data_IF_296762374077
#
_entry.id   IF_296762374077
#
_cell.length_a   1.000
_cell.length_b   1.000
_cell.length_c   1.000
_cell.angle_alpha   90.00
_cell.angle_beta   90.00
_cell.angle_gamma   90.00
#
_symmetry.space_group_name_H-M   'P 1'
#
loop_
_entity.id
_entity.type
_entity.pdbx_description
1 polymer ?
#
# COMPACT_ATOMS: atom_id res chain seq x y z
N UNK A 1 25.19 4.29 21.21
CA UNK A 1 23.79 3.75 21.60
C UNK A 1 23.18 3.23 20.20
N UNK A 2 22.53 1.66 20.25
CA UNK A 2 22.43 1.43 18.88
C UNK A 2 20.74 1.02 18.89
N UNK A 3 19.97 1.88 19.01
CA UNK A 3 18.59 1.39 19.05
C UNK A 3 17.24 2.73 18.66
N UNK A 4 17.80 4.29 18.01
CA UNK A 4 17.23 4.96 17.80
C UNK A 4 15.86 4.84 16.68
N UNK A 5 14.88 5.32 16.10
CA UNK A 5 14.17 5.11 15.27
C UNK A 5 14.60 5.10 14.08
N UNK A 6 15.36 6.53 13.83
CA UNK A 6 16.51 7.07 12.80
C UNK A 6 17.18 5.65 12.68
N UNK A 7 17.99 4.84 12.86
CA UNK A 7 18.70 4.35 12.62
C UNK A 7 18.08 2.90 11.95
N UNK A 8 16.79 2.56 12.13
CA UNK A 8 15.85 1.98 12.04
C UNK A 8 15.05 1.83 10.73
N UNK A 9 14.84 3.41 10.09
CA UNK A 9 13.85 4.13 8.99
C UNK A 9 15.32 3.96 7.56
N UNK A 10 16.87 4.65 8.19
CA UNK A 10 18.28 4.27 7.52
C UNK A 10 18.59 2.99 6.88
N UNK A 11 18.37 1.41 7.79
CA UNK A 11 18.16 0.02 7.18
C UNK A 11 17.19 0.02 6.22
N UNK A 12 15.90 0.91 6.20
CA UNK A 12 15.41 0.54 5.06
C UNK A 12 15.81 1.93 4.12
N UNK A 13 16.58 1.79 3.56
CA UNK A 13 17.51 2.85 2.76
C UNK A 13 16.78 4.04 2.12
N UNK A 14 16.39 4.97 3.73
CA UNK A 14 16.43 6.44 3.53
C UNK A 14 17.81 6.63 4.33
N UNK A 15 18.34 7.73 3.37
CA UNK A 15 19.27 8.58 3.78
C UNK A 15 19.17 8.79 5.65
N UNK A 16 20.40 9.36 6.39
CA UNK A 16 20.23 9.12 7.47
C UNK A 16 18.97 10.68 7.57
N UNK A 17 19.85 11.89 7.00
CA UNK A 17 19.29 12.98 7.13
C UNK A 17 17.55 13.15 6.50
N UNK A 18 16.97 12.13 5.68
CA UNK A 18 15.71 11.69 5.94
C UNK A 18 15.06 11.32 6.50
N UNK A 19 15.50 10.30 6.93
CA UNK A 19 14.87 9.34 8.29
C UNK A 19 14.43 10.68 9.38
N UNK A 20 15.39 11.29 9.84
CA UNK A 20 15.28 12.18 10.67
C UNK A 20 14.39 13.84 10.01
N UNK A 21 13.83 13.81 8.80
CA UNK A 21 13.50 15.32 8.07
C UNK A 21 11.81 14.39 7.94
N UNK A 22 11.51 12.80 7.98
CA UNK A 22 10.11 12.34 8.26
C UNK A 22 9.73 12.18 9.64
N UNK A 23 10.74 11.94 10.47
CA UNK A 23 10.62 12.18 11.69
C UNK A 23 10.53 13.42 12.26
N UNK A 24 10.79 14.43 11.88
CA UNK A 24 10.40 15.56 12.34
C UNK A 24 8.84 16.32 11.85
N UNK A 25 9.01 16.14 10.26
CA UNK A 25 7.27 16.14 9.79
C UNK A 25 6.53 15.20 10.20
N UNK A 26 6.39 14.31 10.85
CA UNK A 26 5.50 13.73 11.75
C UNK A 26 5.39 14.23 13.02
N UNK A 27 6.45 15.12 13.92
CA UNK A 27 6.27 15.93 15.10
C UNK A 27 5.46 16.93 15.06
N UNK A 28 6.23 17.30 13.68
CA UNK A 28 5.82 19.21 13.68
C UNK A 28 4.30 19.13 13.11
N UNK A 29 3.59 17.69 12.52
CA UNK A 29 2.09 16.78 12.67
C UNK A 29 1.88 17.19 13.92
N UNK A 30 1.96 16.18 14.64
CA UNK A 30 1.35 15.84 15.87
C UNK A 30 1.51 17.45 16.94
N UNK A 31 2.64 17.85 16.56
CA UNK A 31 2.20 19.27 17.59
C UNK A 31 1.42 20.40 17.01
N UNK A 32 1.48 20.24 15.55
CA UNK A 32 0.21 21.31 14.99
C UNK A 32 -1.27 20.80 15.55
N UNK A 33 -1.27 19.71 15.19
CA UNK A 33 -2.73 19.42 15.91
C UNK A 33 -3.03 19.64 17.31
N UNK A 34 -1.60 19.53 18.36
CA UNK A 34 -1.64 19.23 19.72
C UNK A 34 -2.17 21.54 20.07
N UNK A 35 -1.48 21.88 18.94
CA UNK A 35 -1.99 23.27 18.94
C UNK A 35 -3.20 23.81 18.66
N UNK A 36 -3.59 22.84 17.66
CA UNK A 36 -4.77 23.33 17.20
C UNK A 36 -6.14 23.25 18.32
N UNK A 37 -5.85 21.96 18.92
CA UNK A 37 -7.00 21.80 20.16
C UNK A 37 -6.85 22.70 21.04
N UNK A 38 -5.44 23.37 22.03
CA UNK A 38 -5.83 24.50 22.13
C UNK A 38 -6.06 25.81 21.35
N UNK A 39 -6.61 26.36 20.55
CA UNK A 39 -7.10 26.92 19.76
C UNK A 39 -8.66 26.92 19.60
N UNK A 40 -9.02 25.98 19.53
CA UNK A 40 -10.28 25.08 19.22
C UNK A 40 -11.30 25.54 20.65
N UNK A 41 -10.42 24.94 21.91
CA UNK A 41 -11.51 25.60 22.96
C UNK A 41 -12.76 24.40 23.06
N UNK A 42 -12.87 23.42 22.38
CA UNK A 42 -13.90 22.78 22.02
C UNK A 42 -13.86 21.35 22.49
N UNK A 43 -13.88 20.81 23.17
CA UNK A 43 -13.32 19.41 23.99
C UNK A 43 -14.06 18.37 23.03
N UNK A 44 -14.82 18.12 22.51
CA UNK A 44 -15.25 17.23 21.69
C UNK A 44 -14.36 17.89 19.96
N UNK A 45 -14.18 18.40 19.56
CA UNK A 45 -13.44 18.63 18.54
C UNK A 45 -11.76 18.19 19.22
N UNK A 46 -11.27 18.36 20.01
CA UNK A 46 -10.38 17.80 20.36
C UNK A 46 -10.63 16.23 20.83
N UNK A 47 -11.32 15.83 21.33
CA UNK A 47 -11.73 14.32 21.16
C UNK A 47 -11.40 13.86 20.48
N UNK A 48 -12.26 14.21 19.01
CA UNK A 48 -11.92 13.58 17.46
C UNK A 48 -10.02 13.56 17.07
N UNK A 49 -9.83 14.52 17.16
CA UNK A 49 -8.23 14.84 16.55
C UNK A 49 -7.33 13.91 17.94
N UNK A 50 -7.26 13.25 19.12
CA UNK A 50 -6.87 12.74 19.79
C UNK A 50 -6.40 11.20 19.56
N UNK A 51 -7.98 11.09 19.28
CA UNK A 51 -8.25 9.49 18.26
C UNK A 51 -7.62 9.49 17.29
N UNK A 52 -7.46 10.23 16.05
CA UNK A 52 -7.02 10.43 14.79
C UNK A 52 -4.83 10.05 15.05
N UNK A 53 -4.78 11.21 16.06
CA UNK A 53 -3.58 11.16 16.35
C UNK A 53 -3.36 10.14 17.49
N UNK A 54 -3.58 9.59 18.10
CA UNK A 54 -3.47 8.49 18.49
C UNK A 54 -3.26 7.11 17.73
N UNK A 55 -4.07 7.02 16.89
CA UNK A 55 -4.37 6.13 15.95
C UNK A 55 -3.08 6.17 14.84
N UNK A 56 -2.19 7.46 14.74
CA UNK A 56 -1.27 7.96 13.57
C UNK A 56 0.20 7.09 14.56
N UNK A 57 -0.03 7.68 15.72
CA UNK A 57 0.95 7.14 16.95
C UNK A 57 1.32 5.29 16.96
N UNK A 58 -0.10 4.64 16.76
CA UNK A 58 0.16 3.61 16.70
C UNK A 58 0.21 2.63 15.91
N UNK A 59 -0.11 3.58 14.70
CA UNK A 59 -0.04 2.47 12.91
C UNK A 59 1.74 2.83 13.34
N UNK A 60 2.13 4.19 13.31
CA UNK A 60 3.91 4.62 13.15
C UNK A 60 4.68 3.85 14.19
N UNK A 61 3.84 3.60 14.85
CA UNK A 61 4.77 2.30 16.51
C UNK A 61 4.70 0.56 15.53
N UNK A 62 3.97 0.28 15.37
CA UNK A 62 3.53 -1.16 14.60
C UNK A 62 4.50 -0.78 12.97
N UNK A 63 4.37 0.31 12.49
CA UNK A 63 5.57 0.41 11.50
C UNK A 63 6.79 0.40 12.15
N UNK A 64 7.05 0.76 12.34
CA UNK A 64 8.53 0.18 13.34
C UNK A 64 9.15 -0.77 14.01
N UNK A 65 7.93 -1.21 14.62
CA UNK A 65 8.13 -2.80 15.08
C UNK A 65 7.90 -4.01 14.44
N UNK A 66 7.21 -3.58 12.72
CA UNK A 66 7.90 -4.64 12.27
C UNK A 66 8.45 -5.04 11.26
N UNK A 67 10.20 -4.98 11.69
CA UNK A 67 11.22 -4.63 11.17
C UNK A 67 11.84 -6.29 11.92
N UNK A 68 11.76 -6.98 12.72
CA UNK A 68 11.75 -7.97 13.46
C UNK A 68 11.16 -9.27 13.46
N UNK A 69 9.72 -9.11 13.08
CA UNK A 69 8.57 -10.09 13.59
C UNK A 69 9.01 -10.87 12.07
N UNK A 70 9.55 -10.97 11.03
CA UNK A 70 9.47 -11.89 9.61
C UNK A 70 11.08 -12.41 10.07
N UNK A 71 11.93 -11.93 10.41
CA UNK A 71 13.23 -13.11 10.83
C UNK A 71 13.08 -13.81 12.11
N UNK A 72 11.95 -13.18 13.06
CA UNK A 72 12.37 -13.98 14.57
C UNK A 72 10.95 -15.05 13.96
N UNK A 73 9.90 -15.19 13.63
CA UNK A 73 8.81 -15.97 13.33
C UNK A 73 8.94 -17.23 12.21
N UNK A 74 10.22 -17.08 11.76
CA UNK A 74 10.62 -18.03 10.63
C UNK A 74 11.41 -18.71 11.35
N UNK A 75 11.87 -18.62 12.58
CA UNK A 75 12.83 -18.67 13.42
C UNK A 75 12.57 -19.83 14.78
N UNK A 76 11.45 -18.94 15.20
CA UNK A 76 10.39 -19.49 16.36
C UNK A 76 9.69 -20.58 15.96
N UNK A 77 9.54 -21.69 16.30
CA UNK A 77 8.66 -22.47 16.41
C UNK A 77 7.43 -22.40 17.51
N UNK A 78 6.10 -23.03 17.09
CA UNK A 78 5.12 -22.93 18.47
C UNK A 78 4.32 -21.99 18.09
N UNK A 79 3.89 -21.90 19.74
CA UNK A 79 2.54 -20.86 20.05
C UNK A 79 3.20 -19.43 19.85
N UNK A 80 4.68 -18.84 19.89
CA UNK A 80 5.02 -17.94 19.97
C UNK A 80 4.81 -16.94 18.72
N UNK A 81 4.57 -18.26 17.27
CA UNK A 81 4.27 -17.54 16.35
C UNK A 81 3.13 -17.15 16.35
N UNK A 82 2.01 -17.92 16.67
CA UNK A 82 0.76 -17.15 17.37
C UNK A 82 0.97 -15.76 18.00
N UNK A 83 1.33 -15.74 18.96
CA UNK A 83 1.67 -14.27 19.67
C UNK A 83 2.27 -12.88 18.61
N UNK A 84 2.66 -13.19 18.01
CA UNK A 84 3.48 -12.33 16.65
C UNK A 84 2.86 -11.72 15.51
N UNK A 85 1.48 -13.57 15.37
CA UNK A 85 0.88 -12.79 14.23
C UNK A 85 -0.76 -12.14 14.81
N UNK A 86 -1.09 -12.22 16.08
CA UNK A 86 -2.29 -11.71 16.96
C UNK A 86 -1.40 -9.79 17.01
N UNK A 87 -0.56 -9.72 17.70
CA UNK A 87 -0.18 -8.29 17.86
C UNK A 87 -0.10 -7.72 16.54
N UNK A 88 0.16 -7.51 15.68
CA UNK A 88 0.13 -7.02 14.65
C UNK A 88 -1.84 -6.60 14.08
N UNK A 89 -2.43 -7.60 14.44
CA UNK A 89 -3.99 -7.75 14.58
C UNK A 89 -4.35 -6.84 15.59
N UNK A 90 -3.69 -6.65 16.96
CA UNK A 90 -4.04 -6.05 17.50
C UNK A 90 -3.42 -4.71 17.49
N UNK A 91 -2.65 -4.34 16.97
CA UNK A 91 -2.67 -2.99 16.17
C UNK A 91 -3.26 -1.91 15.70
N UNK A 92 -3.47 -3.11 14.24
CA UNK A 92 -5.09 -3.18 13.56
C UNK A 92 -6.20 -2.90 14.51
N UNK A 93 -6.58 -3.47 14.81
CA UNK A 93 -7.62 -3.17 15.62
C UNK A 93 -7.99 -2.34 16.66
N UNK A 94 -6.82 -2.05 17.16
CA UNK A 94 -6.85 -0.55 18.06
C UNK A 94 -6.76 0.81 16.95
N UNK A 95 -6.09 0.42 16.13
CA UNK A 95 -6.32 1.54 15.19
C UNK A 95 -7.51 1.59 14.88
N UNK A 96 -8.15 0.84 14.21
CA UNK A 96 -9.75 0.92 13.74
C UNK A 96 -10.62 1.39 14.88
N UNK A 97 -10.53 1.15 15.89
CA UNK A 97 -11.58 1.87 17.15
C UNK A 97 -11.34 2.76 17.42
N UNK A 98 -10.28 3.55 17.04
CA UNK A 98 -9.71 4.93 17.28
C UNK A 98 -10.60 5.58 16.02
N UNK A 99 -10.11 5.25 15.03
CA UNK A 99 -10.63 5.54 13.48
C UNK A 99 -12.19 5.95 13.11
N UNK A 100 -12.84 4.58 13.97
CA UNK A 100 -14.26 4.46 13.93
C UNK A 100 -15.14 5.32 14.81
N UNK A 101 -14.39 5.26 15.96
CA UNK A 101 -15.10 6.19 17.08
C UNK A 101 -14.90 8.17 16.79
N UNK A 102 -13.90 8.13 16.23
CA UNK A 102 -13.51 9.53 15.22
C UNK A 102 -14.39 9.78 14.43
N UNK A 103 -14.51 9.09 13.57
CA UNK A 103 -15.40 8.74 12.27
C UNK A 103 -17.02 9.27 12.82
N UNK A 104 -17.82 8.31 13.40
CA UNK A 104 -19.12 8.60 14.28
C UNK A 104 -18.96 10.01 14.46
N UNK A 105 -18.02 10.24 15.34
CA UNK A 105 -18.15 11.06 16.84
C UNK A 105 -18.10 12.68 15.70
N UNK A 106 -17.36 12.66 14.31
CA UNK A 106 -17.46 13.50 13.61
C UNK A 106 -18.28 14.06 12.78
N UNK A 107 -19.56 12.70 12.33
CA UNK A 107 -20.21 12.48 11.59
C UNK A 107 -21.71 13.29 12.38
N UNK A 108 -21.64 12.50 13.66
CA UNK A 108 -22.07 13.66 14.65
C UNK A 108 -22.37 14.87 14.92
N UNK A 109 -21.05 15.79 15.20
CA UNK A 109 -20.74 16.83 15.34
C UNK A 109 -21.36 17.92 14.62
N UNK A 110 -20.96 17.40 13.02
CA UNK A 110 -21.46 18.03 11.51
C UNK A 110 -22.55 17.86 11.42
N UNK A 111 -23.39 17.05 12.19
CA UNK A 111 -24.76 16.71 11.85
C UNK A 111 -25.52 17.44 12.82
N UNK A 112 -25.18 17.33 14.31
CA UNK A 112 -25.90 18.44 14.74
C UNK A 112 -25.27 20.19 15.30
N UNK A 113 -24.58 20.36 14.00
CA UNK A 113 -24.01 21.88 14.28
C UNK A 113 -23.06 22.12 15.71
N UNK A 114 -22.62 21.26 16.47
CA UNK A 114 -22.00 21.15 17.60
C UNK A 114 -22.81 20.89 18.98
N UNK A 115 -24.17 21.30 18.94
CA UNK A 115 -24.30 21.10 20.15
C UNK A 115 -26.18 20.76 20.03
N UNK A 116 -25.69 19.17 20.13
CA UNK A 116 -26.80 18.48 20.34
C UNK A 116 -27.66 18.55 21.14
N UNK A 117 -28.91 17.73 21.19
CA UNK A 117 -29.86 17.86 22.49
C UNK A 117 -29.52 16.72 23.51
N UNK A 118 -29.84 16.71 24.75
CA UNK A 118 -29.91 15.75 25.48
C UNK A 118 -30.18 14.23 25.17
N UNK A 119 -31.45 14.38 24.35
CA UNK A 119 -32.16 13.02 23.64
C UNK A 119 -30.42 12.27 22.75
N UNK A 120 -30.22 13.49 21.62
CA UNK A 120 -29.44 13.18 20.96
C UNK A 120 -28.15 12.49 21.41
N UNK A 121 -27.93 12.95 22.30
CA UNK A 121 -26.59 12.78 23.04
C UNK A 121 -26.84 11.45 23.95
N UNK A 122 -27.64 10.85 24.27
CA UNK A 122 -27.60 9.58 24.93
C UNK A 122 -27.80 8.73 23.62
N UNK A 123 -28.70 8.72 22.42
CA UNK A 123 -28.91 7.99 21.42
C UNK A 123 -27.70 7.90 21.12
N UNK A 124 -26.73 9.10 20.43
CA UNK A 124 -25.59 8.52 20.28
C UNK A 124 -24.36 7.87 21.29
N UNK A 125 -24.25 7.69 22.27
CA UNK A 125 -23.86 7.07 23.30
C UNK A 125 -24.23 5.46 23.47
N UNK A 126 -25.42 5.30 22.53
CA UNK A 126 -25.88 3.94 22.78
C UNK A 126 -25.50 3.18 21.47
N UNK A 127 -25.45 4.65 20.48
CA UNK A 127 -25.16 4.09 18.81
C UNK A 127 -23.71 3.92 18.97
N UNK A 128 -22.93 4.15 19.49
CA UNK A 128 -21.76 4.02 19.37
C UNK A 128 -20.97 2.84 19.18
N UNK A 129 -21.54 2.17 20.50
CA UNK A 129 -20.95 0.21 20.25
C UNK A 129 -21.81 -0.50 19.77
N UNK A 130 -23.19 -0.18 18.95
CA UNK A 130 -23.36 -0.82 17.98
C UNK A 130 -23.10 -0.96 16.97
N UNK A 131 -22.44 0.78 16.31
CA UNK A 131 -21.68 0.86 15.12
C UNK A 131 -20.19 0.27 15.11
N UNK A 132 -19.41 0.17 16.12
CA UNK A 132 -18.23 -0.39 16.43
C UNK A 132 -18.28 -1.94 16.39
N UNK A 133 -19.27 -2.19 16.87
CA UNK A 133 -19.79 -3.74 16.55
C UNK A 133 -20.15 -4.51 15.26
N UNK A 134 -20.62 -3.87 14.88
CA UNK A 134 -21.21 -4.13 13.10
C UNK A 134 -20.25 -3.83 12.53
N UNK A 135 -19.20 -2.80 12.67
CA UNK A 135 -18.14 -2.74 11.98
C UNK A 135 -17.21 -3.94 12.11
N UNK A 136 -16.78 -4.30 12.82
CA UNK A 136 -15.84 -5.45 13.38
C UNK A 136 -16.75 -6.27 12.81
N UNK A 137 -17.93 -6.75 13.14
CA UNK A 137 -18.16 -7.57 12.77
C UNK A 137 -18.35 -7.82 10.85
N UNK A 138 -18.70 -7.12 10.53
CA UNK A 138 -18.61 -6.55 9.09
C UNK A 138 -16.95 -6.30 8.51
N UNK A 139 -15.84 -6.43 8.78
CA UNK A 139 -14.79 -6.33 8.82
C UNK A 139 -14.23 -7.46 8.29
N UNK A 140 -14.19 -8.73 9.17
CA UNK A 140 -13.74 -9.80 9.21
C UNK A 140 -14.60 -10.57 7.85
N UNK A 141 -15.38 -11.52 7.78
CA UNK A 141 -15.81 -12.18 6.61
C UNK A 141 -15.22 -11.35 5.00
N UNK A 142 -15.41 -9.66 5.44
CA UNK A 142 -14.41 -8.66 4.31
C UNK A 142 -13.27 -9.48 3.99
N UNK A 143 -12.36 -9.55 5.40
CA UNK A 143 -10.81 -9.80 5.27
C UNK A 143 -9.87 -9.14 5.35
N UNK A 144 -10.56 -7.74 5.72
CA UNK A 144 -9.92 -6.59 5.94
C UNK A 144 -8.43 -7.11 7.30
N UNK A 145 -8.85 -7.77 7.72
CA UNK A 145 -7.90 -8.50 8.76
C UNK A 145 -6.60 -9.50 8.26
N UNK A 146 -7.01 -10.06 7.07
CA UNK A 146 -6.34 -11.45 6.58
C UNK A 146 -5.98 -10.50 5.36
N UNK A 147 -5.61 -9.66 4.93
CA UNK A 147 -4.25 -9.41 3.58
C UNK A 147 -3.22 -8.48 3.83
N UNK A 148 -2.09 -8.88 3.48
CA UNK A 148 -0.97 -8.31 2.88
C UNK A 148 -1.59 -7.19 2.25
N UNK A 149 -1.76 -6.11 2.58
CA UNK A 149 -2.01 -4.43 1.99
C UNK A 149 -0.87 -4.10 1.10
N UNK A 150 0.20 -4.84 1.09
CA UNK A 150 1.37 -4.62 0.17
C UNK A 150 0.90 -4.31 -1.38
N UNK A 151 0.21 -5.41 -1.78
CA UNK A 151 -0.40 -5.90 -2.79
C UNK A 151 -1.63 -5.58 -3.34
N UNK A 152 -2.45 -4.60 -2.41
CA UNK A 152 -3.99 -4.10 -2.63
C UNK A 152 -3.87 -3.09 -3.71
N UNK A 153 -4.79 -3.51 -4.92
CA UNK A 153 -5.37 -2.89 -6.11
C UNK A 153 -6.59 -2.44 -5.62
N UNK A 154 -7.44 -2.12 -6.94
CA UNK A 154 -9.04 -1.74 -6.95
C UNK A 154 -10.04 -2.26 -6.36
N UNK A 155 -10.00 -3.87 -6.13
CA UNK A 155 -10.73 -4.86 -5.66
C UNK A 155 -10.32 -4.62 -4.20
N UNK A 156 -9.56 -3.91 -3.41
CA UNK A 156 -9.59 -4.15 -1.68
C UNK A 156 -10.23 -2.79 -1.37
N UNK A 157 -10.13 -1.51 -2.19
CA UNK A 157 -11.06 -0.77 -1.89
C UNK A 157 -12.50 -0.67 -2.15
N UNK A 158 -13.23 -1.75 -3.09
CA UNK A 158 -14.22 -2.29 -3.04
C UNK A 158 -14.62 -3.10 -1.93
N UNK A 159 -14.06 -3.30 -1.00
CA UNK A 159 -13.75 -4.15 0.01
C UNK A 159 -14.42 -3.33 1.01
N UNK A 160 -13.53 -2.23 1.33
CA UNK A 160 -13.65 -1.43 2.29
C UNK A 160 -14.89 -0.84 1.99
N UNK A 161 -15.45 0.18 0.99
CA UNK A 161 -16.41 0.51 0.78
C UNK A 161 -17.69 -0.33 1.10
N UNK A 162 -17.78 -2.08 0.77
CA UNK A 162 -18.70 -2.98 0.88
C UNK A 162 -19.11 -3.17 2.37
N UNK A 163 -17.89 -3.23 3.45
CA UNK A 163 -17.69 -3.82 4.40
C UNK A 163 -18.35 -2.56 5.37
N UNK A 164 -17.98 -1.45 5.25
CA UNK A 164 -18.54 0.28 5.72
C UNK A 164 -20.20 0.19 5.42
N UNK A 165 -20.80 0.04 4.44
CA UNK A 165 -21.53 -0.25 3.69
C UNK A 165 -22.90 -0.95 4.40
N UNK A 166 -22.07 -2.16 4.77
CA UNK A 166 -23.10 -3.22 5.18
C UNK A 166 -22.92 -3.16 6.46
N UNK A 167 -21.93 -2.32 7.21
CA UNK A 167 -21.93 -2.46 8.73
C UNK A 167 -22.86 -0.93 8.57
N UNK A 168 -22.98 -0.31 8.68
CA UNK A 168 -23.81 0.95 8.37
C UNK A 168 -25.31 0.55 8.10
N UNK A 169 -26.14 -0.16 7.28
CA UNK A 169 -26.81 -0.77 6.92
C UNK A 169 -27.69 -1.23 8.09
N UNK A 170 -26.75 -2.85 8.84
CA UNK A 170 -26.91 -3.27 9.90
C UNK A 170 -27.10 -2.34 11.40
N UNK A 171 -25.84 -1.14 11.59
CA UNK A 171 -26.24 -0.69 12.58
C UNK A 171 -27.68 0.13 12.67
N UNK A 172 -27.74 0.48 11.12
CA UNK A 172 -28.98 1.70 11.59
C UNK A 172 -30.24 0.78 11.52
N UNK A 173 -30.61 -0.38 11.05
CA UNK A 173 -31.92 -1.38 11.16
C UNK A 173 -31.71 -2.16 12.90
N UNK A 174 -30.38 -2.09 13.42
CA UNK A 174 -30.86 -2.46 14.94
C UNK A 174 -30.85 -1.55 15.63
N UNK A 175 -30.68 0.00 15.40
CA UNK A 175 -31.04 1.12 16.22
C UNK A 175 -32.45 1.32 15.82
N UNK A 176 -32.67 1.27 14.25
CA UNK A 176 -34.56 1.50 14.03
C UNK A 176 -35.06 0.20 14.67
N UNK A 177 -35.04 -0.69 15.33
CA UNK A 177 -35.80 -1.35 15.46
C UNK A 177 -35.48 -1.77 16.90
N UNK A 178 -34.96 -1.19 17.58
CA UNK A 178 -34.26 -1.28 19.15
C UNK A 178 -34.44 -0.27 19.95
N UNK A 179 -34.95 1.09 19.32
CA UNK A 179 -34.90 2.45 20.05
C UNK A 179 -35.62 3.45 19.74
N UNK A 180 -36.81 3.57 20.62
CA UNK A 180 -38.31 4.56 20.14
C UNK A 180 -37.43 5.62 20.32
N UNK A 181 -36.25 6.10 20.96
CA UNK A 181 -35.96 7.71 20.42
C UNK A 181 -34.75 8.18 19.36
N UNK A 182 -34.85 7.02 18.61
CA UNK A 182 -34.00 6.76 17.22
C UNK A 182 -34.61 7.70 16.20
N UNK A 183 -36.18 8.12 16.28
CA UNK A 183 -36.88 8.79 15.72
C UNK A 183 -36.45 10.50 15.28
N UNK A 184 -35.97 11.12 16.18
CA UNK A 184 -35.49 12.46 16.71
C UNK A 184 -34.28 12.05 15.93
N UNK A 185 -32.99 11.22 15.76
CA UNK A 185 -31.37 11.46 15.35
C UNK A 185 -31.22 11.60 14.18
N UNK A 186 -30.35 12.66 13.87
CA UNK A 186 -30.49 12.95 12.40
C UNK A 186 -29.76 11.78 11.20
N UNK A 187 -31.11 11.07 10.52
CA UNK A 187 -30.65 9.59 9.76
C UNK A 187 -29.50 9.58 8.93
N UNK A 188 -28.94 11.21 8.60
CA UNK A 188 -27.42 11.39 7.49
C UNK A 188 -26.24 11.05 8.69
N UNK A 189 -25.97 11.25 9.56
CA UNK A 189 -24.98 11.08 10.47
C UNK A 189 -24.78 9.34 10.05
N UNK A 190 -25.18 8.74 9.57
CA UNK A 190 -24.71 7.20 9.01
C UNK A 190 -23.86 7.28 7.96
N UNK A 191 -24.96 8.21 7.04
CA UNK A 191 -24.26 8.49 5.45
C UNK A 191 -22.40 9.33 5.63
N UNK A 192 -22.36 10.22 6.43
CA UNK A 192 -21.68 11.13 6.72
C UNK A 192 -20.67 10.03 7.27
N UNK A 193 -20.91 9.23 8.60
CA UNK A 193 -19.56 8.30 9.22
C UNK A 193 -19.53 7.59 8.04
N UNK A 194 -20.26 6.61 7.24
CA UNK A 194 -19.50 5.90 6.09
C UNK A 194 -19.07 6.32 5.28
N UNK A 195 -18.79 8.02 4.85
CA UNK A 195 -18.12 8.39 3.94
C UNK A 195 -16.49 8.90 4.95
N UNK A 196 -16.54 9.58 5.77
CA UNK A 196 -15.59 9.52 6.91
C UNK A 196 -15.10 8.70 7.16
N UNK A 197 -14.93 7.33 7.62
CA UNK A 197 -14.79 5.84 7.94
C UNK A 197 -14.60 5.17 6.69
N UNK A 198 -14.83 5.85 5.78
CA UNK A 198 -14.38 4.88 4.41
C UNK A 198 -13.05 5.56 3.99
N UNK A 199 -12.99 6.85 4.31
CA UNK A 199 -12.00 7.29 4.00
C UNK A 199 -10.64 7.51 5.08
N UNK A 200 -11.22 7.38 5.91
CA UNK A 200 -10.29 7.17 7.56
C UNK A 200 -9.12 5.62 7.47
N UNK A 201 -10.29 4.82 7.43
CA UNK A 201 -9.54 3.33 7.01
C UNK A 201 -9.33 3.18 6.52
N UNK A 202 -9.17 3.72 4.45
CA UNK A 202 -8.97 3.44 3.54
C UNK A 202 -7.40 4.36 3.56
N UNK A 203 -7.39 5.11 4.44
CA UNK A 203 -6.09 6.12 4.33
C UNK A 203 -5.20 5.65 5.92
N UNK A 204 -6.01 4.58 6.64
CA UNK A 204 -4.84 3.65 6.98
C UNK A 204 -4.27 2.51 6.79
N UNK A 205 -4.88 1.74 5.63
CA UNK A 205 -4.70 0.64 4.78
C UNK A 205 -4.02 0.90 3.87
N UNK A 206 -4.04 1.95 2.92
CA UNK A 206 -3.20 2.54 1.71
C UNK A 206 -2.35 3.43 1.68
N UNK A 207 -2.06 3.63 3.53
CA UNK A 207 -1.17 5.27 3.59
C UNK A 207 0.51 4.52 3.71
N UNK A 208 0.11 3.20 4.16
CA UNK A 208 1.60 2.32 4.13
C UNK A 208 2.10 2.04 2.98
N UNK A 209 1.34 1.99 1.85
CA UNK A 209 1.87 2.38 0.14
C UNK A 209 1.79 3.55 -0.25
N UNK A 210 1.40 4.42 0.39
CA UNK A 210 1.20 5.84 -0.32
C UNK A 210 2.52 6.13 0.33
N UNK A 211 3.27 5.94 1.51
CA UNK A 211 4.71 6.38 2.49
C UNK A 211 5.96 5.46 1.74
N UNK A 212 5.84 3.77 1.84
CA UNK A 212 6.59 3.76 0.48
C UNK A 212 6.89 3.81 -0.74
N UNK A 213 5.64 4.43 -1.73
CA UNK A 213 5.86 4.91 -3.01
C UNK A 213 6.83 6.19 -2.73
N UNK A 214 5.82 6.90 -1.61
CA UNK A 214 6.21 8.45 -1.54
C UNK A 214 7.68 8.60 -1.40
N UNK A 215 8.30 7.48 -0.32
CA UNK A 215 9.63 7.01 0.00
C UNK A 215 10.73 6.83 -0.81
N UNK A 216 10.09 5.86 -1.83
CA UNK A 216 10.41 5.08 -3.28
C UNK A 216 10.56 6.02 -4.12
N UNK A 217 9.51 7.25 -4.15
CA UNK A 217 10.18 8.73 -5.38
C UNK A 217 10.78 9.36 -4.71
N UNK A 218 10.97 9.75 -3.36
CA UNK A 218 12.17 10.32 -2.78
C UNK A 218 13.29 9.68 -3.05
N UNK A 219 13.45 8.53 -3.26
CA UNK A 219 14.65 7.30 -2.96
C UNK A 219 15.47 8.40 -4.32
N UNK A 220 14.88 8.70 -5.23
CA UNK A 220 14.96 8.68 -6.28
C UNK A 220 15.45 9.99 -7.10
N UNK A 221 16.29 10.56 -7.20
CA UNK A 221 16.79 11.61 -7.97
C UNK A 221 18.12 11.16 -8.10
N UNK A 222 18.54 10.46 -7.67
CA UNK A 222 19.71 9.77 -7.60
C UNK A 222 20.28 8.27 -8.78
N UNK A 223 20.46 8.91 -10.28
CA UNK A 223 20.39 7.58 -11.15
C UNK A 223 19.40 6.77 -10.99
N UNK A 224 18.45 6.84 -11.73
CA UNK A 224 17.15 6.14 -12.46
C UNK A 224 17.69 5.40 -13.61
N UNK A 225 18.08 3.76 -13.30
CA UNK A 225 18.48 2.73 -14.21
C UNK A 225 17.42 3.27 -15.11
N UNK A 226 18.05 3.29 -16.59
CA UNK A 226 17.40 3.30 -17.72
C UNK A 226 17.05 1.57 -18.19
N UNK A 227 16.48 1.13 -18.13
CA UNK A 227 16.36 0.09 -18.86
C UNK A 227 14.91 -0.22 -20.40
N UNK A 228 16.50 -0.79 -21.47
CA UNK A 228 15.58 -1.14 -22.36
C UNK A 228 15.25 -2.49 -22.57
N UNK A 229 13.54 -2.82 -23.26
CA UNK A 229 13.39 -4.18 -23.18
C UNK A 229 13.28 -4.73 -24.86
N UNK A 230 13.99 -5.91 -24.78
CA UNK A 230 14.00 -6.75 -26.00
C UNK A 230 13.17 -8.06 -25.78
N UNK A 231 11.74 -7.86 -26.49
CA UNK A 231 10.88 -8.70 -26.45
C UNK A 231 9.80 -7.67 -26.19
N UNK A 232 8.76 -7.66 -26.52
CA UNK A 232 7.38 -6.85 -26.38
C UNK A 232 6.38 -7.81 -25.56
N UNK A 233 6.38 -8.90 -26.29
CA UNK A 233 6.15 -10.33 -25.48
C UNK A 233 5.55 -10.29 -24.15
N UNK A 234 4.61 -11.64 -23.60
CA UNK A 234 4.39 -12.23 -22.55
C UNK A 234 5.35 -11.87 -21.58
N UNK A 235 6.88 -12.24 -21.90
CA UNK A 235 7.91 -11.96 -20.88
C UNK A 235 8.20 -10.83 -20.78
N UNK A 236 7.87 -9.59 -21.96
CA UNK A 236 8.93 -8.29 -21.66
C UNK A 236 7.99 -7.48 -20.97
N UNK A 237 6.05 -8.04 -21.00
CA UNK A 237 4.83 -7.05 -20.08
C UNK A 237 5.12 -7.47 -19.13
N UNK A 238 5.34 -8.69 -18.46
CA UNK A 238 5.64 -9.20 -17.26
C UNK A 238 6.65 -8.83 -16.59
N UNK A 239 8.10 -8.32 -17.25
CA UNK A 239 9.24 -7.54 -16.80
C UNK A 239 8.90 -6.16 -16.96
N UNK A 240 8.22 -5.51 -17.58
CA UNK A 240 7.76 -4.35 -16.73
C UNK A 240 7.24 -3.67 -15.69
N UNK A 241 6.20 -4.53 -15.61
CA UNK A 241 5.45 -5.03 -14.67
C UNK A 241 5.80 -5.03 -13.06
N UNK A 242 7.34 -6.09 -12.83
CA UNK A 242 7.82 -6.07 -11.70
C UNK A 242 9.11 -4.87 -11.59
N UNK A 243 9.43 -4.14 -12.77
CA UNK A 243 10.31 -3.35 -13.02
C UNK A 243 9.65 -2.06 -12.79
N UNK A 244 8.28 -1.52 -12.74
CA UNK A 244 7.59 -0.73 -12.38
C UNK A 244 6.88 -0.82 -10.70
N UNK A 245 7.58 -2.05 -10.27
CA UNK A 245 7.26 -2.21 -8.60
C UNK A 245 8.77 -1.39 -7.79
N UNK A 246 10.35 -1.96 -8.45
CA UNK A 246 10.83 -1.48 -8.34
C UNK A 246 11.08 0.10 -8.28
N UNK A 247 11.66 0.54 -7.26
CA UNK A 247 12.13 1.81 -7.14
C UNK A 247 13.34 1.81 -7.80
N UNK A 248 13.71 3.34 -8.97
CA UNK A 248 14.89 3.72 -9.19
C UNK A 248 15.02 2.76 -10.40
N UNK A 249 13.78 2.20 -11.40
CA UNK A 249 14.22 1.41 -12.41
C UNK A 249 13.16 2.59 -13.28
N UNK A 250 13.45 2.90 -14.89
CA UNK A 250 12.79 3.59 -15.92
C UNK A 250 13.29 2.97 -16.91
N UNK A 251 11.88 2.53 -18.13
CA UNK A 251 12.10 1.94 -19.16
C UNK A 251 11.93 2.69 -20.20
N UNK A 252 13.11 2.99 -20.72
CA UNK A 252 13.33 3.69 -22.25
C UNK A 252 12.37 3.19 -23.36
N UNK A 253 11.85 1.65 -23.78
CA UNK A 253 11.53 1.27 -24.49
C UNK A 253 11.05 -0.13 -24.44
N UNK A 254 10.20 -0.85 -25.37
CA UNK A 254 10.55 -1.61 -26.00
C UNK A 254 11.45 -1.90 -27.75
N UNK A 255 11.79 -3.22 -27.84
CA UNK A 255 12.15 -3.63 -29.30
C UNK A 255 11.57 -4.52 -29.69
N UNK A 256 10.18 -4.95 -30.43
CA UNK A 256 10.32 -6.34 -31.21
C UNK A 256 9.79 -6.37 -32.47
N UNK A 257 10.48 -7.40 -32.85
CA UNK A 257 10.43 -7.54 -34.12
C UNK A 257 8.83 -7.75 -35.08
N UNK A 258 7.62 -7.68 -34.63
CA UNK A 258 6.37 -8.05 -34.74
C UNK A 258 6.06 -5.88 -35.19
N UNK A 259 6.04 -6.83 -36.61
CA UNK A 259 5.70 -4.96 -37.60
C UNK A 259 3.94 -4.38 -36.60
N UNK A 260 3.19 -5.23 -36.13
CA UNK A 260 2.41 -4.57 -35.72
C UNK A 260 2.82 -3.81 -34.14
N UNK A 261 3.19 -4.36 -33.58
CA UNK A 261 3.50 -3.83 -32.49
C UNK A 261 4.48 -2.56 -31.97
N UNK A 262 4.66 -2.16 -33.76
CA UNK A 262 5.86 -0.93 -33.69
C UNK A 262 5.10 0.75 -33.42
N UNK A 263 5.44 1.81 -33.20
CA UNK A 263 4.88 2.63 -32.49
C UNK A 263 3.90 2.50 -31.89
N UNK A 264 3.34 1.51 -31.63
CA UNK A 264 2.30 0.95 -30.04
C UNK A 264 2.86 1.65 -28.72
N UNK A 265 1.72 1.98 -27.63
CA UNK A 265 1.97 2.20 -26.77
C UNK A 265 1.56 0.82 -25.89
N UNK A 266 2.60 -0.32 -25.29
CA UNK A 266 1.94 -1.12 -24.59
C UNK A 266 2.08 -1.01 -22.97
N UNK A 267 0.89 -0.95 -22.46
CA UNK A 267 1.22 -0.32 -20.89
C UNK A 267 1.79 0.74 -20.84
N UNK A 268 1.37 1.85 -21.70
CA UNK A 268 2.36 3.23 -21.95
C UNK A 268 3.50 3.54 -22.28
N UNK A 269 4.29 2.26 -22.40
CA UNK A 269 5.77 2.70 -22.79
C UNK A 269 6.05 1.73 -24.24
N UNK A 270 6.24 2.78 -25.27
CA UNK A 270 6.60 3.10 -26.98
C UNK A 270 7.22 1.15 -27.21
N UNK A 271 7.13 0.94 -28.62
CA UNK A 271 7.80 0.15 -29.06
C UNK A 271 8.51 1.09 -29.92
N UNK A 272 9.83 0.79 -30.00
CA UNK A 272 10.38 2.10 -30.51
C UNK A 272 11.16 1.62 -31.96
N UNK A 273 11.41 0.08 -32.48
CA UNK A 273 11.40 -0.63 -33.60
C UNK A 273 11.65 -2.20 -33.25
N UNK A 274 12.15 -2.81 -34.39
CA UNK A 274 12.92 -3.97 -34.32
C UNK A 274 13.67 -4.04 -34.18
N UNK A 275 14.83 -5.61 -33.74
CA UNK A 275 15.74 -5.89 -33.76
C UNK A 275 16.85 -5.03 -34.20
N UNK A 276 16.33 -5.08 -36.04
CA UNK A 276 17.64 -4.38 -36.48
C UNK A 276 18.03 -3.27 -37.13
N UNK A 277 16.87 -2.28 -36.18
CA UNK A 277 17.57 -0.58 -35.59
C UNK A 277 17.79 -0.80 -33.81
N UNK A 278 18.20 -1.55 -33.55
CA UNK A 278 19.02 -1.76 -32.49
C UNK A 278 19.81 -0.67 -31.86
N UNK A 279 21.00 -0.38 -32.65
CA UNK A 279 21.93 -0.01 -32.77
C UNK A 279 21.70 1.59 -32.47
N UNK A 280 20.57 2.30 -33.62
CA UNK A 280 19.92 3.44 -33.26
C UNK A 280 19.48 3.83 -32.29
N UNK A 281 18.60 2.76 -31.89
CA UNK A 281 18.01 2.60 -30.81
C UNK A 281 18.42 2.99 -29.04
N UNK A 282 19.44 2.68 -29.55
CA UNK A 282 20.50 2.16 -28.53
C UNK A 282 21.42 4.01 -28.28
N UNK A 283 22.08 4.20 -29.75
CA UNK A 283 22.28 5.49 -29.61
C UNK A 283 21.45 6.72 -29.02
N UNK A 284 20.09 6.78 -29.24
CA UNK A 284 19.30 7.46 -29.06
C UNK A 284 18.61 7.37 -27.83
N UNK A 285 18.58 6.36 -27.28
CA UNK A 285 17.51 6.12 -25.62
C UNK A 285 18.89 5.66 -24.51
N UNK A 286 20.17 5.87 -24.58
CA UNK A 286 21.25 5.85 -23.91
C UNK A 286 20.87 5.51 -22.62
N UNK A 287 20.22 3.86 -22.72
CA UNK A 287 19.69 3.10 -21.71
C UNK A 287 20.81 2.25 -20.69
N UNK A 288 20.88 2.18 -19.52
CA UNK A 288 21.84 1.85 -18.85
C UNK A 288 21.81 0.20 -19.06
N UNK A 289 21.02 -0.66 -19.60
CA UNK A 289 21.09 -1.57 -19.22
C UNK A 289 20.07 -2.10 -20.67
N UNK A 290 20.37 -3.17 -21.34
CA UNK A 290 19.56 -3.47 -21.96
C UNK A 290 19.10 -5.29 -21.23
N UNK A 291 17.52 -5.23 -21.80
CA UNK A 291 16.40 -6.62 -21.13
C UNK A 291 16.30 -7.57 -21.88
N UNK A 292 16.62 -8.74 -22.35
CA UNK A 292 16.39 -9.57 -23.43
C UNK A 292 15.26 -10.55 -22.89
N UNK A 293 13.83 -10.32 -23.10
CA UNK A 293 12.78 -11.03 -22.55
C UNK A 293 12.46 -12.56 -23.53
N UNK A 294 13.23 -12.44 -24.74
CA UNK A 294 13.28 -13.06 -25.85
C UNK A 294 14.28 -14.93 -26.21
N UNK A 295 14.85 -15.37 -24.93
CA UNK A 295 15.77 -16.21 -24.67
C UNK A 295 15.94 -17.11 -25.47
N UNK A 296 14.71 -17.51 -25.90
CA UNK A 296 14.54 -18.88 -27.28
C UNK A 296 14.43 -18.26 -28.89
N UNK A 297 14.65 -17.02 -28.74
CA UNK A 297 14.72 -16.34 -30.39
C UNK A 297 16.03 -16.69 -31.18
N UNK A 298 15.78 -16.86 -32.49
CA UNK A 298 16.79 -17.67 -33.31
C UNK A 298 18.45 -16.97 -32.61
N UNK A 299 19.45 -17.69 -32.91
CA UNK A 299 20.58 -17.34 -32.33
C UNK A 299 21.27 -15.79 -32.94
N UNK A 300 20.87 -16.08 -33.95
CA UNK A 300 21.51 -14.62 -35.76
C UNK A 300 21.05 -13.40 -34.81
N UNK A 301 19.59 -13.83 -34.08
CA UNK A 301 18.92 -12.68 -33.78
C UNK A 301 19.35 -12.20 -32.29
N UNK A 302 19.39 -12.90 -31.72
CA UNK A 302 20.40 -13.06 -30.17
C UNK A 302 21.79 -12.18 -30.16
N UNK A 303 22.66 -12.38 -31.37
CA UNK A 303 23.99 -12.17 -31.42
C UNK A 303 23.56 -11.23 -32.15
N UNK A 304 22.71 -10.54 -32.63
CA UNK A 304 22.36 -8.97 -33.12
C UNK A 304 22.56 -8.20 -31.92
N UNK A 305 21.67 -8.26 -31.23
CA UNK A 305 21.71 -7.82 -30.29
C UNK A 305 22.84 -7.47 -29.20
N UNK A 306 23.32 -8.57 -28.47
CA UNK A 306 24.56 -8.50 -28.18
C UNK A 306 25.58 -7.89 -28.81
N UNK A 307 25.96 -7.94 -29.71
CA UNK A 307 26.47 -7.07 -30.85
C UNK A 307 26.46 -5.61 -30.40
N UNK A 308 24.96 -5.30 -30.62
CA UNK A 308 24.80 -3.94 -30.88
C UNK A 308 25.13 -3.32 -29.20
N UNK A 309 25.21 -3.94 -28.61
CA UNK A 309 25.17 -3.67 -27.07
C UNK A 309 26.69 -3.54 -26.57
N UNK A 310 27.19 -4.33 -26.86
CA UNK A 310 28.94 -4.63 -27.21
C UNK A 310 29.00 -3.01 -27.60
N UNK A 311 29.16 -2.81 -28.54
CA UNK A 311 29.48 -1.54 -29.53
C UNK A 311 28.83 0.13 -29.13
N UNK A 312 27.97 -0.33 -28.06
CA UNK A 312 27.50 0.79 -27.14
C UNK A 312 28.06 0.67 -25.72
N UNK A 313 29.08 -0.05 -25.27
CA UNK A 313 29.28 -0.36 -23.95
C UNK A 313 27.70 -0.57 -22.99
N UNK A 314 26.81 -1.08 -23.59
CA UNK A 314 25.70 -0.96 -22.74
C UNK A 314 25.61 -2.43 -21.85
N UNK A 315 25.45 -2.88 -21.03
CA UNK A 315 25.32 -4.38 -20.28
C UNK A 315 24.14 -4.68 -21.10
N UNK A 316 24.20 -6.56 -21.68
CA UNK A 316 23.17 -6.75 -21.83
C UNK A 316 22.73 -8.21 -21.17
N UNK A 317 21.70 -8.27 -20.39
CA UNK A 317 21.16 -9.49 -19.19
C UNK A 317 20.00 -9.71 -20.26
N UNK A 318 19.71 -11.61 -20.29
CA UNK A 318 18.97 -12.17 -20.48
C UNK A 318 18.11 -12.15 -19.08
N UNK A 319 16.74 -12.17 -19.57
CA UNK A 319 15.92 -12.46 -18.08
C UNK A 319 15.16 -13.89 -18.83
N UNK A 320 14.82 -14.70 -18.21
CA UNK A 320 14.02 -15.98 -18.14
C UNK A 320 13.28 -16.10 -16.99
N UNK A 321 12.20 -16.35 -17.72
CA UNK A 321 11.06 -16.33 -16.74
C UNK A 321 10.81 -18.29 -16.20
N UNK A 322 11.28 -18.90 -15.20
CA UNK A 322 11.03 -20.22 -15.12
C UNK A 322 9.59 -20.32 -14.23
N UNK A 323 8.93 -20.86 -14.86
CA UNK A 323 7.29 -21.00 -14.35
C UNK A 323 7.12 -22.40 -13.94
N UNK A 324 7.82 -23.79 -13.93
CA UNK A 324 7.77 -25.32 -14.11
C UNK A 324 9.40 -25.58 -13.74
N UNK A 325 9.91 -25.05 -12.36
CA UNK A 325 10.85 -26.08 -11.97
C UNK A 325 10.18 -27.22 -11.51
N UNK A 326 11.17 -28.05 -11.88
CA UNK A 326 10.66 -29.65 -11.26
C UNK A 326 11.32 -29.49 -9.48
N UNK A 327 10.13 -29.89 -8.60
CA UNK A 327 10.54 -29.42 -7.39
C UNK A 327 11.81 -30.57 -6.48
N UNK A 328 11.43 -31.38 -7.53
CA UNK A 328 12.70 -32.44 -7.04
C UNK A 328 14.22 -32.40 -7.62
N UNK A 329 14.39 -31.69 -8.99
CA UNK A 329 15.64 -30.70 -9.32
C UNK A 329 15.59 -29.32 -8.45
N UNK A 330 15.29 -28.97 -8.04
CA UNK A 330 15.36 -27.57 -6.72
C UNK A 330 15.76 -28.12 -5.68
N UNK A 331 15.24 -29.04 -4.99
CA UNK A 331 15.72 -29.76 -3.88
C UNK A 331 16.56 -30.87 -3.88
N UNK A 332 17.24 -31.16 -4.49
CA UNK A 332 18.23 -32.14 -4.89
C UNK A 332 17.71 -33.66 -4.43
N UNK A 333 16.74 -33.81 -4.61
CA UNK A 333 15.55 -35.30 -4.08
C UNK A 333 16.18 -36.04 -4.67
N UNK A 334 15.66 -37.04 -4.73
CA UNK A 334 16.37 -38.19 -6.13
C UNK A 334 14.41 -38.35 -6.07
N UNK A 335 14.33 -38.19 -7.59
CA UNK A 335 12.84 -38.32 -7.57
C UNK A 335 11.94 -39.26 -7.87
N UNK A 336 10.69 -39.34 -7.16
CA UNK A 336 10.35 -40.66 -6.70
C UNK A 336 9.84 -41.50 -8.24
N UNK A 337 10.31 -43.05 -8.35
CA UNK A 337 10.40 -43.59 -9.52
C UNK A 337 9.07 -44.07 -9.41
#
# INVERSE_FOLDING_TARGET
GRDHASHRLVYRGLSEKRAVVLLALIATGLGATSLLYTILNNSRVTLVGVLLTFALLVQFAGFLAGTDDRAEAETRGGPLRLLVLHRRRLIEAVVDFALISAAFLAAYLLAVKGSGSTAQRHVFNMALPVILTARYLAFLPFGLYRGVWRFAGTNEASRVIAAVACSEVAAFGFLTLTLDTFADFPRSIFVVDALICTVLVGASRFGERGLFRALALLKDRGSRRRSLIVGAGRGGRSLLRELRESPGEVISGFVDDDPRLRGQRLQGVRVLGGCPEITWILARTQPDVVLVTIPDAPRARLDEVVRACAGAEIPCRFVRRQTDLDPFAVLGSPTPG
#
